data_IF_653465098295
#
_entry.id   IF_653465098295
#
_cell.length_a   1.000
_cell.length_b   1.000
_cell.length_c   1.000
_cell.angle_alpha   90.00
_cell.angle_beta   90.00
_cell.angle_gamma   90.00
#
_symmetry.space_group_name_H-M   'P 1'
#
loop_
_entity.id
_entity.type
_entity.pdbx_description
1 polymer ?
#
# COMPACT_ATOMS: atom_id res chain seq x y z
N UNK A 1 -7.21 -11.14 -13.36
CA UNK A 1 -6.85 -9.80 -13.27
C UNK A 1 -5.14 -10.20 -13.72
N UNK A 2 -4.32 -10.14 -14.36
CA UNK A 2 -2.77 -10.30 -14.36
C UNK A 2 -2.24 -9.54 -12.92
N UNK A 3 -0.97 -9.52 -13.18
CA UNK A 3 0.19 -8.84 -11.72
C UNK A 3 -0.04 -7.04 -12.55
N UNK A 4 0.39 -7.37 -13.98
CA UNK A 4 0.03 -6.08 -14.93
C UNK A 4 -1.43 -4.72 -14.91
N UNK A 5 -2.21 -5.88 -14.78
CA UNK A 5 -3.18 -5.32 -14.55
C UNK A 5 -3.59 -4.59 -13.05
N UNK A 6 -3.16 -5.62 -12.03
CA UNK A 6 -3.34 -5.03 -10.70
C UNK A 6 -2.24 -3.46 -10.61
N UNK A 7 -1.46 -4.13 -10.81
CA UNK A 7 -0.45 -2.87 -10.49
C UNK A 7 -0.73 -1.30 -11.58
N UNK A 8 -1.09 -1.80 -12.53
CA UNK A 8 -1.82 -0.71 -13.50
C UNK A 8 -3.20 0.34 -12.76
N UNK A 9 -4.08 -1.05 -11.77
CA UNK A 9 -5.22 0.12 -11.67
C UNK A 9 -4.40 0.51 -10.40
N UNK A 10 -3.85 -0.24 -9.43
CA UNK A 10 -3.66 0.59 -7.74
C UNK A 10 -2.83 1.65 -8.49
N UNK A 11 -1.64 2.16 -9.33
CA UNK A 11 -1.09 2.78 -9.58
C UNK A 11 -1.81 3.91 -10.16
N UNK A 12 -2.82 3.76 -10.87
CA UNK A 12 -3.94 5.13 -10.91
C UNK A 12 -4.90 5.64 -10.12
N UNK A 13 -4.94 4.90 -8.62
CA UNK A 13 -5.61 5.56 -7.39
C UNK A 13 -4.75 6.33 -7.25
N UNK A 14 -5.41 7.66 -6.99
CA UNK A 14 -5.08 8.92 -5.95
C UNK A 14 -4.18 8.13 -4.62
N UNK A 15 -2.99 9.23 -4.21
CA UNK A 15 -2.21 8.97 -3.03
C UNK A 15 -3.25 8.52 -1.94
N UNK A 16 -4.23 9.40 -1.75
CA UNK A 16 -5.03 9.30 -0.88
C UNK A 16 -5.73 8.13 -0.90
N UNK A 17 -6.50 7.41 -1.85
CA UNK A 17 -7.01 6.44 -2.16
C UNK A 17 -6.16 4.90 -1.24
N UNK A 18 -4.77 5.36 -2.52
CA UNK A 18 -3.61 4.31 -2.07
C UNK A 18 -3.63 4.33 -0.41
N UNK A 19 -3.33 5.55 0.06
CA UNK A 19 -2.70 5.63 1.77
C UNK A 19 -4.22 4.80 2.44
N UNK A 20 -5.60 4.68 2.02
CA UNK A 20 -6.67 3.89 2.88
C UNK A 20 -6.81 2.90 2.51
N UNK A 21 -6.17 2.45 1.19
CA UNK A 21 -6.11 0.63 0.88
C UNK A 21 -5.46 0.21 1.82
N UNK A 22 -3.90 0.69 1.75
CA UNK A 22 -3.13 0.35 2.18
C UNK A 22 -3.01 0.36 4.02
N UNK A 23 -3.44 1.36 4.46
CA UNK A 23 -3.12 0.98 5.96
C UNK A 23 -4.89 0.44 6.60
N UNK A 24 -5.51 0.07 5.63
CA UNK A 24 -6.78 -0.91 6.27
C UNK A 24 -5.70 -2.27 6.00
N UNK A 25 -5.09 -2.64 4.76
CA UNK A 25 -4.63 -3.90 4.86
C UNK A 25 -3.78 -4.57 6.24
N UNK A 26 -3.08 -3.07 5.97
CA UNK A 26 -1.59 -3.68 7.06
C UNK A 26 -2.42 -4.05 8.69
N UNK A 27 -3.43 -3.18 8.90
CA UNK A 27 -4.38 -3.19 10.06
C UNK A 27 -5.03 -4.54 10.22
N UNK A 28 -5.08 -5.25 8.75
CA UNK A 28 -6.05 -6.63 8.68
C UNK A 28 -7.38 -6.70 9.06
N UNK A 29 -7.98 -5.16 9.64
CA UNK A 29 -9.16 -5.24 10.61
C UNK A 29 -10.49 -4.55 9.59
N UNK A 30 -11.55 -4.60 9.85
CA UNK A 30 -12.63 -3.77 9.27
C UNK A 30 -12.23 -2.35 10.08
N UNK A 31 -12.47 -1.55 9.89
CA UNK A 31 -12.37 -0.23 10.34
C UNK A 31 -13.15 1.20 10.25
N UNK A 32 -13.61 2.05 10.90
CA UNK A 32 -14.74 3.00 11.04
C UNK A 32 -13.60 3.95 10.18
N UNK A 33 -14.59 4.91 9.20
CA UNK A 33 -13.86 6.25 8.66
C UNK A 33 -13.45 7.00 9.87
N UNK A 34 -13.85 7.06 10.83
CA UNK A 34 -13.37 7.95 11.82
C UNK A 34 -11.74 7.24 12.77
N UNK A 35 -11.33 6.53 12.66
CA UNK A 35 -10.40 5.95 13.40
C UNK A 35 -9.02 6.23 11.86
N UNK A 36 -9.44 5.99 10.79
CA UNK A 36 -9.03 6.27 9.69
C UNK A 36 -8.45 7.59 9.35
N UNK A 37 -9.62 8.84 9.59
CA UNK A 37 -9.21 10.03 9.60
C UNK A 37 -8.52 10.36 10.41
N UNK A 38 -8.12 9.96 11.94
CA UNK A 38 -7.03 10.25 12.66
C UNK A 38 -5.94 9.37 12.63
N UNK A 39 -5.71 8.11 12.09
CA UNK A 39 -4.71 7.58 11.79
C UNK A 39 -3.50 8.36 10.85
N UNK A 40 -4.21 8.49 9.74
CA UNK A 40 -4.03 9.40 8.62
C UNK A 40 -3.55 11.12 8.09
N UNK A 41 -4.44 11.83 9.55
CA UNK A 41 -4.42 12.92 9.66
C UNK A 41 -4.90 13.78 8.79
N UNK A 42 -6.33 12.78 8.30
CA UNK A 42 -6.63 13.71 7.28
C UNK A 42 -8.42 13.90 7.95
N UNK A 43 -9.02 15.32 7.19
CA UNK A 43 -10.17 15.39 7.63
C UNK A 43 -11.06 14.83 7.53
N UNK A 44 -11.73 14.26 8.47
CA UNK A 44 -13.50 13.86 8.11
C UNK A 44 -14.26 13.85 6.47
N UNK A 45 -14.19 14.70 6.10
CA UNK A 45 -15.02 15.27 5.30
C UNK A 45 -14.19 14.63 3.81
N UNK A 46 -12.97 14.66 3.91
CA UNK A 46 -11.61 13.92 3.22
C UNK A 46 -11.93 12.92 3.03
N UNK A 47 -11.77 11.96 4.28
CA UNK A 47 -11.98 10.54 4.14
C UNK A 47 -13.39 9.97 3.79
N UNK A 48 -14.24 10.76 4.27
CA UNK A 48 -15.86 10.51 3.68
C UNK A 48 -15.47 10.37 2.12
N UNK A 49 -15.40 11.54 1.53
CA UNK A 49 -14.96 11.37 -0.02
C UNK A 49 -14.20 10.49 -0.53
N UNK A 50 -13.13 9.80 -0.12
CA UNK A 50 -11.80 8.88 -0.26
C UNK A 50 -12.90 7.28 -0.24
N UNK A 51 -13.51 7.50 1.11
CA UNK A 51 -14.46 5.92 0.65
C UNK A 51 -15.34 5.96 -0.35
N UNK A 52 -16.41 7.02 -0.57
CA UNK A 52 -17.41 6.81 -1.68
C UNK A 52 -16.16 6.39 -2.47
N UNK A 53 -15.44 7.04 -3.07
CA UNK A 53 -14.93 6.74 -4.54
C UNK A 53 -14.42 5.46 -4.61
N UNK A 54 -13.16 5.26 -3.62
CA UNK A 54 -13.45 3.83 -3.29
C UNK A 54 -14.30 2.74 -3.50
N UNK A 55 -15.68 2.97 -2.73
CA UNK A 55 -16.65 2.44 -3.05
C UNK A 55 -16.92 2.25 -4.71
N UNK A 56 -17.02 3.60 -4.77
CA UNK A 56 -17.54 3.67 -6.63
C UNK A 56 -16.59 2.45 -7.79
N UNK A 57 -15.52 2.70 -6.67
CA UNK A 57 -14.15 1.75 -7.67
C UNK A 57 -15.05 0.07 -7.19
N UNK A 58 -15.55 -0.04 -6.59
CA UNK A 58 -15.44 -1.32 -6.18
C UNK A 58 -14.40 -2.02 -5.49
N UNK A 59 -13.63 -1.03 -4.36
CA UNK A 59 -12.11 -1.69 -3.65
C UNK A 59 -12.47 -1.87 -2.28
N UNK A 60 -13.43 -1.09 -1.87
CA UNK A 60 -14.23 -1.04 -0.87
C UNK A 60 -15.55 -1.28 -0.89
N UNK A 61 -16.12 -2.00 0.43
CA UNK A 61 -17.19 -2.66 1.18
C UNK A 61 -17.84 -1.15 2.11
N UNK A 62 -18.53 -0.15 2.17
CA UNK A 62 -19.29 0.41 3.00
C UNK A 62 -20.19 0.91 3.23
N UNK A 63 -20.69 0.91 4.45
CA UNK A 63 -22.42 1.40 4.35
C UNK A 63 -22.25 2.22 5.30
N UNK A 64 -23.23 3.46 5.58
CA UNK A 64 -23.43 4.49 6.50
C UNK A 64 -23.27 3.72 7.45
N UNK A 65 -22.64 4.28 9.02
CA UNK A 65 -22.58 3.43 9.84
C UNK A 65 -21.47 2.71 10.14
N UNK A 66 -21.43 1.88 9.00
CA UNK A 66 -20.55 0.80 9.32
C UNK A 66 -19.29 0.64 9.19
N UNK A 67 -18.19 -0.27 9.65
CA UNK A 67 -16.78 -0.44 8.91
C UNK A 67 -16.94 -0.81 7.84
N UNK A 68 -15.54 -0.23 7.12
CA UNK A 68 -14.59 -0.13 6.00
C UNK A 68 -13.81 -0.99 5.97
N UNK A 69 -14.33 -1.82 4.81
CA UNK A 69 -13.76 -3.24 4.70
C UNK A 69 -13.37 -3.16 3.19
N UNK A 70 -12.41 -3.81 2.99
CA UNK A 70 -11.20 -4.15 1.62
C UNK A 70 -11.95 -5.25 0.81
N UNK A 71 -11.95 -4.86 -0.26
CA UNK A 71 -12.64 -6.40 -1.22
C UNK A 71 -11.66 -7.01 -1.54
N UNK A 72 -11.57 -8.28 -1.80
CA UNK A 72 -10.43 -9.09 -2.43
C UNK A 72 -9.56 -8.62 -3.39
N UNK A 73 -10.24 -7.65 -4.67
CA UNK A 73 -9.38 -6.78 -5.20
C UNK A 73 -8.44 -6.26 -4.76
N UNK A 74 -8.92 -5.07 -3.76
CA UNK A 74 -7.93 -3.83 -3.11
C UNK A 74 -7.36 -4.57 -1.89
N UNK A 75 -7.51 -5.97 -1.95
CA UNK A 75 -6.22 -6.54 -0.47
C UNK A 75 -5.42 -7.20 -1.70
N UNK A 76 -5.78 -7.85 -3.11
CA UNK A 76 -4.34 -8.09 -4.07
C UNK A 76 -3.88 -7.21 -4.17
N UNK A 77 -3.99 -5.75 -4.58
CA UNK A 77 -3.82 -4.61 -4.90
C UNK A 77 -2.49 -4.04 -3.65
N UNK A 78 -3.16 -4.03 -2.42
CA UNK A 78 -2.17 -3.26 -1.52
C UNK A 78 -1.45 -4.87 -0.95
N UNK A 79 -1.96 -5.72 -1.38
CA UNK A 79 -0.48 -7.51 -0.88
C UNK A 79 0.77 -6.83 -1.85
N UNK A 80 0.47 -6.63 -3.39
CA UNK A 80 1.26 -6.57 -4.45
C UNK A 80 2.35 -5.28 -3.91
N UNK A 81 1.20 -4.08 -3.91
CA UNK A 81 2.42 -3.28 -4.05
C UNK A 81 3.27 -3.05 -2.87
N UNK A 82 2.65 -3.77 -1.56
CA UNK A 82 3.70 -3.65 -0.13
C UNK A 82 4.68 -4.74 -0.27
N UNK A 83 4.69 -6.10 -1.24
CA UNK A 83 5.13 -6.58 -1.41
C UNK A 83 6.62 -5.91 -1.89
N UNK A 84 6.29 -5.13 -3.21
CA UNK A 84 7.15 -4.56 -4.07
C UNK A 84 8.01 -3.40 -2.86
N UNK A 85 7.03 -2.60 -2.32
CA UNK A 85 7.95 -1.71 -1.72
C UNK A 85 8.73 -2.49 -0.34
N UNK A 86 8.56 -3.74 0.16
CA UNK A 86 9.28 -3.57 1.48
C UNK A 86 10.81 -4.54 0.58
N UNK A 87 10.53 -5.30 -0.65
CA UNK A 87 12.27 -5.76 -1.23
C UNK A 87 12.81 -4.37 -1.45
N UNK A 88 12.04 -3.89 -2.69
CA UNK A 88 12.97 -2.73 -2.66
C UNK A 88 13.12 -1.41 -1.78
N UNK A 89 12.71 -1.59 -0.14
CA UNK A 89 13.64 -0.75 0.74
C UNK A 89 14.70 -1.19 0.91
N UNK A 90 14.38 -2.54 1.17
CA UNK A 90 15.38 -3.61 1.94
C UNK A 90 16.43 -3.29 1.52
N UNK A 91 16.77 -3.66 -0.39
CA UNK A 91 17.50 -3.31 -1.25
C UNK A 91 18.57 -2.13 -1.57
N UNK A 92 17.52 -1.04 -1.31
CA UNK A 92 17.82 0.30 -1.04
C UNK A 92 18.93 0.41 0.47
N UNK A 93 18.48 -0.11 1.28
CA UNK A 93 19.09 0.02 2.47
C UNK A 93 20.70 -0.93 2.73
N UNK A 94 20.31 -2.29 2.13
CA UNK A 94 21.88 -3.06 1.96
C UNK A 94 22.56 -3.21 0.96
N UNK A 95 22.17 -2.67 -0.28
CA UNK A 95 22.76 -2.73 -1.32
C UNK A 95 23.18 -0.87 -1.84
N UNK A 96 22.48 -0.12 -1.45
CA UNK A 96 22.79 1.36 -1.97
C UNK A 96 23.42 2.47 -0.53
N UNK A 97 23.32 1.34 0.43
CA UNK A 97 23.43 2.06 1.67
C UNK A 97 22.64 3.33 2.35
N UNK A 98 21.04 3.44 1.47
CA UNK A 98 19.99 4.53 1.82
C UNK A 98 19.82 4.59 3.54
N UNK A 99 19.38 5.58 3.72
CA UNK A 99 18.65 5.95 5.07
C UNK A 99 17.66 5.02 5.20
N UNK A 100 17.01 4.34 6.08
CA UNK A 100 15.43 4.10 6.20
C UNK A 100 14.26 4.93 5.37
N UNK A 101 14.22 5.84 5.61
CA UNK A 101 13.29 7.10 5.65
C UNK A 101 13.85 7.01 4.28
N UNK A 102 15.16 7.33 2.91
CA UNK A 102 15.40 7.37 2.03
C UNK A 102 14.10 6.40 1.34
N UNK A 103 14.64 5.18 2.09
CA UNK A 103 15.29 3.79 0.88
C UNK A 103 13.75 3.53 1.35
N UNK A 104 12.45 4.06 2.09
CA UNK A 104 11.26 3.99 2.39
C UNK A 104 10.40 4.99 0.81
N UNK A 105 10.70 6.39 0.77
CA UNK A 105 10.22 7.24 0.24
C UNK A 105 10.72 6.83 -1.24
N UNK A 106 11.73 6.38 -2.09
CA UNK A 106 12.44 6.01 -3.27
C UNK A 106 11.65 4.74 -3.32
N UNK A 107 11.72 4.06 -2.23
CA UNK A 107 10.59 2.41 -2.85
C UNK A 107 9.49 2.77 -2.49
N UNK A 108 8.79 3.23 -2.33
CA UNK A 108 7.24 3.71 -2.36
C UNK A 108 7.32 4.19 -3.87
N UNK A 109 7.82 5.25 -4.50
CA UNK A 109 7.52 5.48 -5.38
C UNK A 109 7.64 4.86 -6.79
N UNK A 110 9.31 3.80 -6.62
CA UNK A 110 9.22 3.00 -7.49
C UNK A 110 8.36 1.59 -7.64
N UNK A 111 8.12 1.76 -6.57
CA UNK A 111 7.25 -0.32 -6.09
C UNK A 111 6.10 -0.03 -7.36
N UNK A 112 5.05 0.74 -7.66
CA UNK A 112 3.92 1.22 -7.83
C UNK A 112 4.50 0.95 -10.39
N UNK A 113 5.62 0.58 -10.21
CA UNK A 113 5.58 0.78 -11.64
C UNK A 113 7.46 0.01 -12.15
N UNK A 114 7.58 -0.50 -10.79
CA UNK A 114 8.76 -2.05 -11.41
C UNK A 114 8.29 -2.96 -11.38
N UNK A 115 8.85 -3.80 -12.72
CA UNK A 115 8.28 -4.73 -13.03
C UNK A 115 8.30 -6.00 -12.04
N UNK A 116 7.79 -7.37 -11.76
CA UNK A 116 7.91 -8.24 -11.20
C UNK A 116 9.29 -8.85 -11.15
N UNK A 117 9.25 -9.20 -11.92
CA UNK A 117 10.58 -10.23 -12.55
C UNK A 117 11.74 -9.15 -11.95
N UNK A 118 11.68 -7.89 -12.11
CA UNK A 118 12.83 -7.31 -11.35
C UNK A 118 13.15 -7.04 -10.05
N UNK A 119 12.35 -6.65 -9.44
CA UNK A 119 11.59 -6.88 -7.94
C UNK A 119 11.96 -8.40 -7.37
N UNK A 120 12.36 -9.44 -8.52
CA UNK A 120 12.49 -11.05 -7.65
C UNK A 120 14.23 -10.95 -7.92
N UNK A 121 14.66 -9.83 -8.92
CA UNK A 121 16.06 -9.67 -9.07
C UNK A 121 16.75 -9.17 -7.92
N UNK A 122 16.20 -8.07 -6.88
CA UNK A 122 16.66 -7.58 -6.07
C UNK A 122 16.33 -8.11 -4.57
N UNK A 123 15.47 -8.64 -4.96
CA UNK A 123 15.29 -10.02 -3.51
C UNK A 123 16.49 -10.97 -3.38
N UNK A 124 16.99 -11.63 -4.78
CA UNK A 124 17.96 -12.07 -4.77
C UNK A 124 19.20 -11.87 -4.10
N UNK A 125 19.48 -10.34 -4.30
CA UNK A 125 20.61 -9.61 -4.02
C UNK A 125 21.01 -9.85 -2.30
N UNK A 126 19.42 -9.29 -1.93
CA UNK A 126 19.48 -9.37 -0.19
C UNK A 126 19.87 -10.30 0.67
N UNK A 127 20.47 -10.21 1.04
CA UNK A 127 20.69 -10.98 2.65
C UNK A 127 19.73 -11.82 2.79
N UNK A 128 20.04 -13.24 3.32
CA UNK A 128 18.40 -14.30 4.02
C UNK A 128 17.95 -13.64 5.29
N UNK A 129 17.79 -12.26 4.95
CA UNK A 129 17.07 -11.60 6.42
C UNK A 129 15.91 -11.53 6.05
N UNK A 130 14.60 -11.73 7.37
CA UNK A 130 13.65 -11.84 7.07
C UNK A 130 12.87 -10.32 6.69
N UNK A 131 12.21 -10.23 5.52
CA UNK A 131 12.00 -9.10 4.63
C UNK A 131 11.00 -8.68 5.82
N UNK A 132 11.52 -7.88 7.15
CA UNK A 132 10.50 -7.27 7.80
C UNK A 132 9.25 -5.56 7.63
N UNK A 133 8.22 -6.00 7.77
CA UNK A 133 7.39 -4.19 7.50
C UNK A 133 7.84 -3.02 7.71
N UNK A 134 7.92 -2.06 6.25
CA UNK A 134 8.22 -1.10 6.47
C UNK A 134 8.14 -0.01 7.62
N UNK A 135 9.42 -0.27 9.02
CA UNK A 135 8.55 0.67 10.17
C UNK A 135 7.92 2.32 10.23
N UNK A 136 8.17 3.01 8.39
CA UNK A 136 8.04 4.18 8.45
C UNK A 136 6.74 4.59 8.73
N UNK A 137 5.71 3.29 7.82
CA UNK A 137 4.12 3.89 7.77
C UNK A 137 3.56 3.68 9.46
N UNK A 138 4.26 2.75 10.43
CA UNK A 138 3.64 2.29 11.20
C UNK A 138 4.00 3.30 12.42
#
# INVERSE_FOLDING_TARGET
MSDEQITEEFLNLGDKDKSVIIYIYEINKNIKPGDIAKRLQLPHSTINSVIKRLVSKKLVNWKEYAYVELTTQANKMAAHHLKHHIIIHHYFEHELDLSNQDAHEEGLRIAGVISCPTVIRMKAKIPDCELSPCKVYM
#
